data_IF_019637212412
#
_entry.id   IF_019637212412
#
_cell.length_a   1.000
_cell.length_b   1.000
_cell.length_c   1.000
_cell.angle_alpha   90.00
_cell.angle_beta   90.00
_cell.angle_gamma   90.00
#
_symmetry.space_group_name_H-M   'P 1'
#
loop_
_entity.id
_entity.type
_entity.pdbx_description
1 polymer ?
#
# COMPACT_ATOMS: atom_id res chain seq x y z
N UNK A 1 11.61 -17.55 0.72
CA UNK A 1 10.59 -17.46 0.98
C UNK A 1 9.09 -17.39 -0.30
N UNK A 2 7.78 -17.79 -0.48
CA UNK A 2 6.76 -17.20 -1.70
C UNK A 2 6.27 -16.18 -0.71
N UNK A 3 5.89 -15.35 -1.43
CA UNK A 3 5.19 -13.71 -1.41
C UNK A 3 4.31 -13.23 -2.41
N UNK A 4 3.13 -12.83 -1.96
CA UNK A 4 2.01 -12.10 -3.40
C UNK A 4 2.00 -10.28 -2.57
N UNK A 5 2.48 -9.89 -3.53
CA UNK A 5 2.92 -8.74 -2.58
C UNK A 5 1.81 -7.82 -3.41
N UNK A 6 0.85 -7.21 -2.75
CA UNK A 6 -0.24 -6.68 -2.82
C UNK A 6 -0.29 -4.90 -3.05
N UNK A 7 -0.77 -4.20 -4.33
CA UNK A 7 -0.41 -2.81 -4.43
C UNK A 7 -1.54 -1.83 -3.57
N UNK A 8 -1.60 -1.04 -3.88
CA UNK A 8 -2.43 0.13 -2.79
C UNK A 8 -3.78 -0.28 -3.01
N UNK A 9 -4.46 -0.82 -2.11
CA UNK A 9 -5.64 -0.93 -2.16
C UNK A 9 -6.79 0.25 -1.98
N UNK A 10 -6.64 1.03 -1.20
CA UNK A 10 -7.51 2.23 -1.16
C UNK A 10 -8.90 1.86 -0.52
N UNK A 11 -9.20 1.10 0.38
CA UNK A 11 -10.15 0.05 0.94
C UNK A 11 -11.37 -0.63 -0.25
N UNK A 12 -10.84 -0.53 -1.46
CA UNK A 12 -10.95 -1.83 -2.73
C UNK A 12 -11.19 -2.88 -2.40
N UNK A 13 -12.28 -3.49 -1.08
CA UNK A 13 -12.18 -4.78 -0.40
C UNK A 13 -12.69 -6.16 -1.28
N UNK A 14 -13.55 -5.84 -2.33
CA UNK A 14 -13.85 -6.71 -3.27
C UNK A 14 -12.82 -6.90 -4.21
N UNK A 15 -11.86 -6.01 -4.69
CA UNK A 15 -10.93 -6.16 -6.07
C UNK A 15 -9.95 -6.83 -4.98
N UNK A 16 -9.48 -6.71 -3.36
CA UNK A 16 -8.97 -7.15 -2.56
C UNK A 16 -9.15 -8.77 -2.41
N UNK A 17 -10.37 -9.01 -2.74
CA UNK A 17 -10.79 -10.13 -2.36
C UNK A 17 -10.67 -11.53 -3.73
N UNK A 18 -11.19 -10.24 -4.84
CA UNK A 18 -11.26 -11.13 -6.07
C UNK A 18 -9.40 -11.35 -6.69
N UNK A 19 -8.46 -10.44 -6.41
CA UNK A 19 -7.04 -10.76 -6.34
C UNK A 19 -6.77 -11.79 -5.47
N UNK A 20 -6.90 -11.91 -4.65
CA UNK A 20 -6.16 -13.22 -3.52
C UNK A 20 -6.85 -14.39 -3.66
N UNK A 21 -8.17 -14.26 -4.13
CA UNK A 21 -9.16 -15.52 -4.74
C UNK A 21 -8.45 -15.95 -6.00
N UNK A 22 -8.12 -15.45 -6.98
CA UNK A 22 -7.11 -15.44 -8.17
C UNK A 22 -6.07 -15.82 -7.90
N UNK A 23 -5.15 -15.34 -7.11
CA UNK A 23 -3.95 -15.73 -6.62
C UNK A 23 -4.02 -17.28 -6.04
N UNK A 24 -5.02 -17.80 -5.02
CA UNK A 24 -5.19 -19.17 -5.04
C UNK A 24 -5.47 -19.14 -3.54
N UNK A 25 -5.58 -17.94 -2.84
CA UNK A 25 -6.34 -17.70 -1.07
C UNK A 25 -7.95 -18.00 -1.16
N UNK A 26 -7.73 -19.49 0.02
CA UNK A 26 -9.19 -19.50 0.12
C UNK A 26 -9.80 -18.67 1.24
N UNK A 27 -10.84 -17.92 1.28
CA UNK A 27 -11.55 -17.37 2.25
C UNK A 27 -12.49 -17.72 3.39
N UNK A 28 -12.93 -19.07 3.19
CA UNK A 28 -13.59 -19.89 4.50
C UNK A 28 -13.36 -19.39 5.73
N UNK A 29 -12.18 -18.61 6.15
CA UNK A 29 -12.34 -18.57 7.76
C UNK A 29 -12.34 -16.77 7.68
N UNK A 30 -13.22 -16.44 7.22
CA UNK A 30 -12.90 -14.98 6.56
C UNK A 30 -11.93 -13.84 6.38
N UNK A 31 -10.81 -14.81 6.29
CA UNK A 31 -9.52 -13.78 6.03
C UNK A 31 -8.74 -15.02 4.97
N UNK A 32 -8.15 -14.22 4.17
CA UNK A 32 -7.29 -14.53 3.01
C UNK A 32 -6.18 -15.76 3.75
N UNK A 33 -6.23 -17.40 3.08
CA UNK A 33 -5.40 -18.35 4.05
C UNK A 33 -4.84 -19.55 2.67
N UNK A 34 -3.45 -19.03 1.91
CA UNK A 34 -3.16 -19.98 1.03
C UNK A 34 -2.71 -21.13 1.68
N UNK A 35 -3.11 -22.42 0.39
CA UNK A 35 -2.79 -23.96 1.08
C UNK A 35 -0.96 -24.34 1.08
N UNK A 36 -0.60 -23.57 -0.40
CA UNK A 36 1.18 -23.37 -0.23
C UNK A 36 1.83 -22.46 0.88
N UNK A 37 0.84 -22.09 1.87
CA UNK A 37 1.67 -21.12 3.05
C UNK A 37 2.55 -19.88 2.26
N UNK A 38 2.07 -19.33 0.90
CA UNK A 38 2.06 -17.88 0.89
C UNK A 38 1.71 -16.91 1.87
N UNK A 39 3.01 -16.13 1.65
CA UNK A 39 2.52 -14.88 2.78
C UNK A 39 2.25 -13.55 1.86
N UNK A 40 1.00 -12.95 2.19
CA UNK A 40 1.01 -11.32 2.00
C UNK A 40 2.12 -10.60 2.47
N UNK A 41 2.28 -9.70 1.11
CA UNK A 41 2.48 -8.54 1.59
C UNK A 41 2.32 -7.03 1.36
N UNK A 42 1.65 -5.97 1.65
CA UNK A 42 0.92 -4.65 1.57
C UNK A 42 2.40 -3.49 1.13
N UNK A 43 2.03 -2.97 0.13
CA UNK A 43 3.02 -1.98 -0.30
C UNK A 43 2.37 -0.95 1.06
N UNK A 44 1.24 -0.70 1.03
CA UNK A 44 0.71 0.50 1.98
C UNK A 44 -0.90 0.95 1.42
N UNK A 45 -1.03 1.96 2.14
CA UNK A 45 -2.23 2.33 1.41
C UNK A 45 -3.71 1.79 1.01
N UNK A 46 -3.91 1.15 2.65
CA UNK A 46 -4.76 -0.14 2.54
C UNK A 46 -6.23 1.15 2.86
N UNK A 47 -6.03 2.01 3.29
CA UNK A 47 -7.43 2.83 3.40
C UNK A 47 -7.26 4.29 2.46
N UNK A 48 -8.19 5.41 2.78
CA UNK A 48 -8.82 6.38 2.15
C UNK A 48 -9.31 5.96 0.18
N UNK A 49 -10.39 6.89 0.27
CA UNK A 49 -10.59 7.33 -0.86
C UNK A 49 -11.96 5.70 -1.35
N UNK A 50 -11.96 4.57 -1.32
CA UNK A 50 -12.71 3.74 -1.51
C UNK A 50 -13.27 3.26 -0.18
N UNK A 51 -14.77 2.09 -0.70
CA UNK A 51 -15.73 1.98 0.59
C UNK A 51 -15.45 1.70 1.84
N UNK A 52 -14.71 0.51 1.55
CA UNK A 52 -14.42 -0.38 2.81
C UNK A 52 -12.77 -0.51 3.49
N UNK A 53 -12.83 0.91 3.62
CA UNK A 53 -11.27 0.85 4.88
C UNK A 53 -11.42 0.33 6.14
N UNK A 54 -12.60 0.70 6.38
CA UNK A 54 -12.40 -0.18 7.98
C UNK A 54 -12.28 -1.56 8.27
N UNK A 55 -12.82 -2.25 6.59
CA UNK A 55 -12.81 -3.59 6.53
C UNK A 55 -11.45 -4.21 6.20
N UNK A 56 -10.60 -3.21 5.32
CA UNK A 56 -9.21 -3.29 5.52
C UNK A 56 -8.27 -3.29 6.43
N UNK A 57 -8.88 -2.41 7.46
CA UNK A 57 -7.82 -1.91 8.25
C UNK A 57 -7.83 -3.48 9.63
N UNK A 58 -9.43 -3.82 10.10
CA UNK A 58 -9.42 -5.29 10.67
C UNK A 58 -8.72 -6.92 9.81
N UNK A 59 -8.74 -6.58 8.26
CA UNK A 59 -7.96 -8.00 7.92
C UNK A 59 -6.67 -7.63 8.11
N UNK A 60 -6.05 -6.45 7.46
CA UNK A 60 -4.30 -6.19 7.26
C UNK A 60 -4.15 -6.43 9.09
N UNK A 61 -4.68 -5.75 10.16
CA UNK A 61 -4.27 -5.82 11.17
C UNK A 61 -4.75 -6.86 11.93
N UNK A 62 -5.37 -8.40 11.56
CA UNK A 62 -5.45 -9.34 11.82
C UNK A 62 -4.29 -10.39 11.37
N UNK A 63 -4.19 -10.29 9.98
CA UNK A 63 -3.19 -11.04 9.18
C UNK A 63 -1.57 -10.45 9.80
N UNK A 64 -0.97 -9.37 9.81
CA UNK A 64 0.00 -8.72 10.35
C UNK A 64 0.37 -9.07 11.98
N UNK A 65 -0.56 -8.30 12.71
CA UNK A 65 -0.16 -8.07 14.19
C UNK A 65 -0.57 -9.47 15.23
N UNK A 66 -1.79 -10.16 14.81
CA UNK A 66 -2.68 -11.41 15.48
C UNK A 66 -1.89 -12.34 14.75
N UNK A 67 -1.81 -12.87 13.63
CA UNK A 67 -1.26 -14.07 12.74
C UNK A 67 0.15 -14.21 12.58
N UNK A 68 0.61 -13.04 12.35
CA UNK A 68 1.82 -12.39 12.01
C UNK A 68 2.31 -14.01 10.58
N UNK A 69 1.50 -13.70 9.83
CA UNK A 69 1.61 -14.61 8.44
C UNK A 69 1.41 -13.32 7.30
N UNK A 70 1.76 -11.81 7.45
CA UNK A 70 1.37 -11.35 6.44
C UNK A 70 2.63 -9.75 6.67
N UNK A 71 3.45 -9.13 5.70
CA UNK A 71 3.64 -7.71 6.11
C UNK A 71 3.10 -6.67 5.48
N UNK A 72 3.28 -5.58 5.58
CA UNK A 72 3.03 -4.27 5.83
C UNK A 72 3.64 -3.41 6.03
N UNK A 73 3.67 -2.49 5.10
CA UNK A 73 4.71 -1.21 4.79
C UNK A 73 3.19 -0.11 4.85
N UNK A 74 3.20 1.05 5.67
CA UNK A 74 2.84 2.05 5.60
C UNK A 74 2.93 3.08 4.36
N UNK A 75 2.04 3.63 3.84
CA UNK A 75 1.80 4.61 2.63
C UNK A 75 1.46 5.76 3.45
N UNK A 76 1.90 6.54 2.37
CA UNK A 76 1.15 8.45 3.11
C UNK A 76 -0.34 8.72 3.17
N UNK A 77 -1.04 7.75 2.82
CA UNK A 77 -2.49 8.19 3.24
C UNK A 77 -2.76 7.66 4.51
N UNK A 78 -1.80 5.88 5.13
CA UNK A 78 -1.54 5.22 6.23
C UNK A 78 -1.34 6.58 6.97
N UNK A 79 0.13 7.21 6.53
CA UNK A 79 0.48 7.98 7.88
C UNK A 79 -0.65 9.45 8.17
N UNK A 80 -1.40 9.38 7.13
CA UNK A 80 -2.24 10.75 7.39
C UNK A 80 -3.70 10.48 8.18
N UNK A 81 -4.06 9.18 8.10
CA UNK A 81 -5.11 8.37 9.23
C UNK A 81 -4.22 8.18 10.36
N UNK A 82 -2.96 7.75 10.40
CA UNK A 82 -2.32 7.42 11.48
C UNK A 82 -2.88 9.23 12.29
N UNK A 83 -2.16 9.92 11.92
CA UNK A 83 -1.87 11.11 12.65
C UNK A 83 -3.59 11.74 12.91
N UNK A 84 -4.43 11.66 12.18
CA UNK A 84 -6.03 11.70 12.05
C UNK A 84 -6.03 10.84 13.78
N UNK A 85 -6.54 9.79 13.99
CA UNK A 85 -6.40 9.16 15.34
C UNK A 85 -5.44 9.59 16.30
N UNK A 86 -4.24 9.96 16.12
CA UNK A 86 -3.68 10.85 16.88
C UNK A 86 -4.14 11.54 18.00
N UNK A 87 -5.43 12.64 17.02
CA UNK A 87 -5.95 13.80 17.31
C UNK A 87 -5.64 14.75 16.98
N UNK A 88 -4.30 14.37 16.07
CA UNK A 88 -3.43 16.28 15.22
C UNK A 88 -4.63 16.51 14.56
N UNK A 89 -4.46 17.84 14.25
CA UNK A 89 -5.31 18.66 12.93
C UNK A 89 -4.83 18.11 11.92
N UNK A 90 -5.37 17.55 11.03
CA UNK A 90 -5.44 17.13 9.56
C UNK A 90 -6.37 17.49 9.05
N UNK A 91 -6.19 18.25 7.48
CA UNK A 91 -7.00 18.48 6.43
C UNK A 91 -8.01 17.02 6.47
N UNK A 92 -8.96 16.85 6.79
CA UNK A 92 -9.86 15.63 6.14
C UNK A 92 -10.44 15.62 4.45
N UNK A 93 -9.15 15.64 3.83
CA UNK A 93 -9.34 15.55 1.94
C UNK A 93 -8.43 14.29 1.51
N UNK A 94 -8.80 14.62 0.07
CA UNK A 94 -8.07 13.81 -0.80
C UNK A 94 -8.21 12.49 -0.82
N UNK A 95 -9.34 11.66 -0.04
CA UNK A 95 -9.53 10.31 0.22
C UNK A 95 -9.71 10.27 1.40
N UNK A 96 -9.07 11.00 2.82
CA UNK A 96 -9.47 10.61 3.99
C UNK A 96 -10.99 11.02 4.66
N UNK A 97 -11.52 11.65 3.71
CA UNK A 97 -13.49 11.82 4.10
C UNK A 97 -14.21 10.67 3.96
N UNK A 98 -13.95 9.76 3.26
CA UNK A 98 -14.41 8.36 3.04
C UNK A 98 -14.21 7.70 3.80
N UNK A 99 -12.89 7.25 4.95
CA UNK A 99 -12.56 6.56 6.01
C UNK A 99 -12.79 7.45 7.39
N UNK A 100 -13.06 8.42 6.98
CA UNK A 100 -13.54 9.35 8.42
C UNK A 100 -15.05 9.12 8.41
N UNK A 101 -15.93 9.27 7.36
CA UNK A 101 -17.07 9.19 7.03
C UNK A 101 -17.65 7.85 7.82
N UNK A 102 -17.21 6.76 7.11
CA UNK A 102 -17.05 5.44 7.42
C UNK A 102 -16.66 5.04 9.22
N UNK A 103 -15.71 5.64 9.66
CA UNK A 103 -15.29 5.52 10.95
C UNK A 103 -16.68 6.24 11.74
N UNK A 104 -17.04 7.40 11.24
CA UNK A 104 -17.83 8.20 12.50
C UNK A 104 -19.46 7.36 12.34
N UNK A 105 -19.59 6.61 11.47
CA UNK A 105 -20.75 6.23 11.06
C UNK A 105 -21.07 5.04 12.41
N UNK A 106 -19.66 4.51 12.71
CA UNK A 106 -19.74 3.26 13.86
C UNK A 106 -20.46 3.90 15.22
N UNK A 107 -20.64 2.78 16.12
CA UNK A 107 -20.70 3.48 17.00
C UNK A 107 -19.46 3.33 17.78
N UNK A 108 -19.77 4.47 19.20
CA UNK A 108 -17.95 4.56 20.19
C UNK A 108 -17.54 3.68 20.32
N UNK A 109 -17.91 2.44 20.81
CA UNK A 109 -16.89 1.31 21.21
C UNK A 109 -16.23 0.70 20.14
N UNK A 110 -17.09 0.65 18.85
CA UNK A 110 -16.47 -0.05 17.58
C UNK A 110 -15.14 0.68 17.02
N UNK A 111 -15.58 2.26 17.28
CA UNK A 111 -14.69 3.32 17.09
C UNK A 111 -13.23 3.11 17.44
N UNK A 112 -13.06 2.84 18.93
CA UNK A 112 -12.23 2.51 19.30
C UNK A 112 -11.53 1.47 19.05
N UNK A 113 -12.14 0.28 18.80
CA UNK A 113 -11.50 -1.09 18.59
C UNK A 113 -10.78 -0.88 17.33
N UNK A 114 -11.74 -0.18 15.97
CA UNK A 114 -11.02 0.31 14.96
C UNK A 114 -9.58 0.90 14.78
N UNK A 115 -9.68 2.37 15.97
CA UNK A 115 -8.58 2.99 16.09
C UNK A 115 -7.15 2.82 17.21
N UNK A 116 -7.84 1.63 17.75
CA UNK A 116 -6.65 0.74 18.51
C UNK A 116 -5.92 -0.45 17.92
N UNK A 117 -6.62 -0.72 16.90
CA UNK A 117 -5.95 -1.62 15.23
C UNK A 117 -5.47 -0.94 14.33
N UNK A 118 -5.61 0.29 14.01
CA UNK A 118 -5.06 0.58 13.21
C UNK A 118 -3.88 1.34 13.90
N UNK A 119 -3.58 2.25 15.03
CA UNK A 119 -2.33 2.67 15.43
C UNK A 119 -1.60 1.68 15.72
N UNK A 120 -2.07 0.64 16.60
CA UNK A 120 -0.91 -1.09 16.51
C UNK A 120 -0.26 -1.34 15.32
N UNK A 121 -1.21 -1.38 14.24
CA UNK A 121 -0.62 -1.73 12.87
C UNK A 121 0.10 -1.37 12.53
N UNK A 122 0.38 0.36 12.43
CA UNK A 122 0.76 1.78 12.10
C UNK A 122 2.41 1.09 12.86
N UNK A 123 2.23 1.79 14.49
CA UNK A 123 3.33 1.71 15.13
C UNK A 123 4.33 0.41 15.03
N UNK A 124 3.66 -0.53 14.90
CA UNK A 124 4.59 -1.72 15.06
C UNK A 124 5.01 -2.68 13.47
N UNK A 125 4.60 -1.87 12.31
CA UNK A 125 5.02 -1.77 11.38
C UNK A 125 6.33 -0.76 10.49
N UNK A 126 7.42 -1.53 10.34
CA UNK A 126 8.64 -0.86 9.53
C UNK A 126 8.29 0.08 8.55
N UNK A 127 9.11 0.74 8.41
CA UNK A 127 8.33 2.13 6.83
C UNK A 127 8.82 0.77 5.82
N UNK A 128 9.31 0.10 5.41
CA UNK A 128 9.83 -1.25 4.76
C UNK A 128 10.21 -2.53 5.05
N UNK A 129 9.80 -3.32 3.91
CA UNK A 129 10.60 -4.86 5.30
C UNK A 129 11.51 -5.28 3.87
N UNK A 130 12.43 -5.74 4.63
CA UNK A 130 13.42 -6.85 3.91
C UNK A 130 13.05 -8.16 3.89
N UNK A 131 13.34 -8.55 2.81
CA UNK A 131 12.93 -10.12 2.46
C UNK A 131 13.85 -11.00 2.25
N UNK A 132 13.47 -12.24 1.91
CA UNK A 132 14.02 -13.30 1.19
C UNK A 132 15.61 -13.21 1.38
N UNK A 133 16.50 -13.21 2.37
CA UNK A 133 17.89 -12.76 2.72
C UNK A 133 18.10 -11.71 1.71
N UNK A 134 17.25 -10.79 1.54
CA UNK A 134 17.69 -9.23 1.06
C UNK A 134 17.44 -8.80 -0.12
N UNK A 135 17.13 -10.03 -1.14
CA UNK A 135 16.47 -9.90 -2.67
C UNK A 135 15.36 -9.54 -2.92
N UNK A 136 14.76 -9.06 -1.86
CA UNK A 136 13.44 -8.62 -1.72
C UNK A 136 13.08 -7.26 -1.34
N UNK A 137 12.37 -6.04 -1.49
CA UNK A 137 12.31 -5.27 -0.86
C UNK A 137 10.50 -4.55 -0.68
N UNK A 138 9.50 -4.70 0.04
CA UNK A 138 8.67 -4.53 -0.01
C UNK A 138 8.41 -2.90 0.47
N UNK A 139 8.10 -1.52 -0.10
CA UNK A 139 7.70 0.11 0.54
C UNK A 139 6.95 0.48 -0.37
N UNK A 140 6.63 1.78 -0.25
CA UNK A 140 5.15 2.58 -0.44
C UNK A 140 5.88 2.82 -1.43
N UNK A 141 6.40 4.14 -1.74
CA UNK A 141 6.73 4.91 -2.73
C UNK A 141 8.30 4.71 -3.13
N UNK A 142 8.70 3.98 -2.93
CA UNK A 142 10.21 3.68 -3.49
C UNK A 142 11.09 3.68 -2.73
N UNK A 143 12.34 3.19 -2.34
CA UNK A 143 13.45 3.24 -1.79
C UNK A 143 14.95 2.84 -2.60
N UNK A 144 16.06 4.33 -2.30
CA UNK A 144 17.11 4.56 -2.96
C UNK A 144 18.33 3.10 -2.13
N UNK A 145 19.19 2.71 -3.26
CA UNK A 145 19.92 1.56 -2.29
C UNK A 145 20.59 1.97 -1.48
N UNK A 146 21.20 3.20 -1.25
CA UNK A 146 21.91 4.13 -0.77
C UNK A 146 21.18 4.11 1.12
N UNK A 147 19.58 4.05 0.89
CA UNK A 147 18.90 4.34 2.10
C UNK A 147 18.52 3.05 2.55
N UNK A 148 18.56 2.03 2.02
CA UNK A 148 18.40 0.21 2.11
C UNK A 148 19.15 0.10 3.74
N UNK A 149 18.32 -0.14 4.66
CA UNK A 149 19.06 -0.11 6.53
C UNK A 149 19.02 0.89 7.44
N UNK A 150 18.70 2.63 6.50
CA UNK A 150 18.78 3.63 7.16
C UNK A 150 17.11 4.00 7.89
N UNK A 151 17.18 4.44 8.79
CA UNK A 151 15.39 5.02 9.64
C UNK A 151 15.02 6.47 9.59
N UNK A 152 16.08 7.09 8.70
CA UNK A 152 15.93 8.30 9.23
C UNK A 152 14.94 9.40 8.60
N UNK A 153 14.69 10.71 9.46
CA UNK A 153 13.38 11.14 8.39
C UNK A 153 13.54 11.55 6.92
N UNK A 154 15.01 11.63 6.46
CA UNK A 154 15.52 11.05 4.71
C UNK A 154 14.53 10.06 3.93
N UNK A 155 14.91 9.61 4.65
CA UNK A 155 14.13 7.81 4.32
C UNK A 155 12.66 7.60 4.56
N UNK A 156 12.44 8.07 5.62
CA UNK A 156 10.81 8.55 6.46
C UNK A 156 10.04 9.10 4.76
N UNK A 157 10.61 10.24 4.89
CA UNK A 157 10.05 11.08 3.62
C UNK A 157 9.83 10.48 2.30
N UNK A 158 11.37 9.98 1.91
CA UNK A 158 11.38 9.13 0.46
C UNK A 158 10.47 8.26 0.34
N UNK A 159 10.26 7.11 1.43
CA UNK A 159 9.56 6.03 1.47
C UNK A 159 8.25 6.34 1.35
N UNK A 160 7.38 7.51 2.28
CA UNK A 160 5.96 7.53 2.26
C UNK A 160 5.96 8.64 0.82
N UNK A 161 6.69 9.49 0.45
CA UNK A 161 6.07 10.18 -0.61
C UNK A 161 7.08 10.29 -2.07
N UNK A 162 8.07 9.45 -2.29
CA UNK A 162 8.93 9.55 -3.39
C UNK A 162 10.30 10.33 -3.28
N UNK A 163 10.51 10.19 -4.35
CA UNK A 163 11.87 11.60 -4.68
C UNK A 163 11.30 12.83 -5.04
N UNK A 164 10.51 13.53 -4.02
CA UNK A 164 10.39 14.71 -4.15
C UNK A 164 11.55 15.52 -4.31
N UNK A 165 11.29 16.95 -5.58
CA UNK A 165 12.09 18.01 -5.86
C UNK A 165 12.22 19.32 -4.97
N UNK A 166 10.94 19.23 -4.31
CA UNK A 166 10.73 20.50 -3.31
C UNK A 166 9.84 21.38 -4.20
N UNK A 167 9.85 21.39 -5.27
CA UNK A 167 8.82 22.08 -6.63
C UNK A 167 7.66 21.25 -6.34
N UNK A 168 6.35 22.18 -6.65
CA UNK A 168 5.00 21.81 -6.95
C UNK A 168 4.54 22.14 -8.06
N UNK A 169 3.93 21.16 -8.60
CA UNK A 169 2.59 21.62 -9.60
C UNK A 169 1.69 22.31 -9.53
N UNK A 170 0.89 22.73 -10.57
CA UNK A 170 -0.40 24.09 -10.41
C UNK A 170 -1.36 23.47 -9.28
N UNK A 171 -1.54 21.99 -9.73
CA UNK A 171 -2.28 21.35 -8.27
C UNK A 171 -2.21 21.40 -6.74
N UNK A 172 -0.68 21.67 -6.39
CA UNK A 172 0.08 21.73 -5.10
C UNK A 172 0.67 20.71 -5.03
N UNK A 173 0.32 19.53 -5.80
CA UNK A 173 1.18 17.99 -5.49
C UNK A 173 2.58 18.61 -5.72
N UNK A 174 3.60 17.70 -5.13
CA UNK A 174 5.18 17.67 -5.18
C UNK A 174 5.27 17.10 -6.93
N UNK A 175 6.41 17.98 -7.57
CA UNK A 175 6.81 17.44 -8.43
C UNK A 175 7.86 16.34 -8.21
N UNK A 176 8.25 15.06 -8.81
CA UNK A 176 8.84 13.67 -8.18
C UNK A 176 9.72 13.25 -9.44
N UNK A 177 11.01 12.88 -8.96
CA UNK A 177 12.11 12.63 -10.29
C UNK A 177 11.64 10.65 -10.05
N UNK A 178 12.08 10.08 -11.41
CA UNK A 178 11.73 8.86 -11.62
C UNK A 178 13.30 8.45 -11.17
N UNK A 179 12.64 8.29 -9.54
CA UNK A 179 14.46 7.33 -9.17
C UNK A 179 14.17 6.22 -9.30
N UNK A 180 13.30 5.38 -10.25
CA UNK A 180 13.71 3.92 -10.30
C UNK A 180 14.45 3.68 -11.63
N UNK A 181 14.76 4.95 -12.33
CA UNK A 181 15.80 4.89 -13.78
C UNK A 181 17.14 4.74 -12.98
N UNK A 182 17.39 5.55 -12.10
CA UNK A 182 18.83 6.00 -10.77
C UNK A 182 19.04 4.06 -10.29
N UNK A 183 18.04 3.46 -10.20
CA UNK A 183 18.50 2.34 -9.33
C UNK A 183 18.83 1.57 -9.96
N UNK A 184 20.30 1.13 -9.27
CA UNK A 184 21.31 -0.02 -9.76
C UNK A 184 21.43 -0.97 -8.27
N UNK A 185 20.71 -1.08 -7.43
CA UNK A 185 20.80 -2.15 -6.70
C UNK A 185 20.33 -3.53 -6.90
N UNK A 186 21.04 -4.65 -6.17
CA UNK A 186 20.46 -5.91 -6.82
C UNK A 186 18.71 -6.21 -6.43
N UNK A 187 18.87 -5.79 -5.10
CA UNK A 187 16.99 -6.31 -4.28
C UNK A 187 15.87 -5.88 -5.31
N UNK A 188 15.42 -6.74 -5.39
CA UNK A 188 13.88 -6.53 -6.54
C UNK A 188 13.33 -5.21 -5.22
N UNK A 189 12.88 -3.91 -5.85
CA UNK A 189 12.20 -2.67 -4.96
C UNK A 189 10.32 -2.87 -5.29
N UNK A 190 9.64 -3.89 -4.68
CA UNK A 190 8.40 -3.59 -5.06
C UNK A 190 7.87 -2.87 -4.55
N UNK A 191 6.87 -1.53 -4.93
CA UNK A 191 6.43 -0.63 -4.34
C UNK A 191 4.96 -0.18 -5.11
N UNK A 192 4.25 0.71 -4.95
CA UNK A 192 3.07 1.83 -5.49
C UNK A 192 3.40 3.10 -5.24
N UNK A 193 2.24 3.60 -4.75
CA UNK A 193 2.11 5.44 -4.34
C UNK A 193 1.73 6.05 -5.77
N UNK A 194 1.98 5.98 -7.18
CA UNK A 194 2.23 6.55 -8.02
C UNK A 194 1.60 5.54 -9.20
N UNK A 195 0.14 5.61 -9.72
CA UNK A 195 -0.93 4.87 -10.55
C UNK A 195 -0.12 5.09 -11.54
N UNK A 196 -0.35 3.65 -11.85
CA UNK A 196 0.62 3.66 -13.33
C UNK A 196 -0.75 2.46 -14.19
N UNK A 197 -1.07 2.58 -15.45
CA UNK A 197 -1.99 1.79 -16.64
C UNK A 197 -1.68 0.38 -16.15
N UNK A 198 -0.49 -0.47 -15.96
CA UNK A 198 -0.22 -1.60 -16.29
C UNK A 198 1.22 -1.43 -15.15
N UNK A 199 1.90 -2.68 -14.94
CA UNK A 199 2.75 -2.57 -13.56
C UNK A 199 4.06 -2.07 -13.93
N UNK A 200 4.85 -1.36 -13.97
CA UNK A 200 6.06 -0.60 -14.29
C UNK A 200 7.31 -1.60 -14.17
N UNK A 201 7.94 -2.33 -14.83
CA UNK A 201 9.47 -3.07 -14.51
C UNK A 201 10.03 -1.55 -14.77
N UNK A 202 11.51 -1.20 -14.24
CA UNK A 202 12.26 -0.34 -14.65
C UNK A 202 13.32 -1.23 -13.45
N UNK A 203 14.57 -1.15 -14.51
CA UNK A 203 15.98 -2.02 -13.63
C UNK A 203 15.34 -3.10 -12.65
N UNK A 204 15.25 -3.13 -11.24
CA UNK A 204 15.65 -4.11 -10.23
C UNK A 204 14.48 -3.45 -9.46
N UNK A 205 13.08 -2.70 -10.06
CA UNK A 205 12.27 -2.28 -9.41
C UNK A 205 10.64 -2.26 -10.16
N UNK A 206 9.73 -2.74 -9.38
CA UNK A 206 8.61 -3.05 -10.11
C UNK A 206 7.25 -1.96 -9.17
N UNK A 207 6.78 -0.74 -9.78
CA UNK A 207 5.86 -0.27 -9.63
C UNK A 207 3.87 -1.02 -9.86
N UNK A 208 3.35 -1.60 -8.74
CA UNK A 208 1.96 -2.06 -8.84
C UNK A 208 1.01 -1.53 -8.33
N UNK A 209 1.51 -0.25 -7.89
CA UNK A 209 -0.09 0.84 -7.66
C UNK A 209 -0.42 0.55 -9.30
N UNK A 210 -1.74 0.03 -9.64
CA UNK A 210 -2.51 0.24 -10.95
C UNK A 210 -3.97 0.69 -10.84
N UNK A 211 -3.86 1.74 -9.91
CA UNK A 211 -4.83 2.43 -9.48
C UNK A 211 -6.58 1.94 -9.63
N UNK A 212 -6.16 0.72 -8.49
CA UNK A 212 -7.61 0.07 -8.29
C UNK A 212 -8.73 1.32 -7.83
N UNK A 213 -8.58 2.04 -6.88
CA UNK A 213 -9.27 3.26 -7.05
C UNK A 213 -9.82 4.14 -7.53
N UNK A 214 -9.12 4.08 -8.77
CA UNK A 214 -9.39 5.01 -9.85
C UNK A 214 -10.23 4.16 -10.92
N UNK A 215 -10.75 3.44 -10.68
CA UNK A 215 -11.27 2.75 -11.70
C UNK A 215 -10.31 1.59 -12.48
N UNK A 216 -8.98 1.54 -12.18
CA UNK A 216 -7.93 0.95 -13.12
C UNK A 216 -7.99 -0.79 -12.67
N UNK A 217 -7.09 -1.06 -11.87
CA UNK A 217 -6.33 -2.42 -11.19
C UNK A 217 -6.05 -2.79 -9.92
N UNK A 218 -6.59 -3.40 -9.24
CA UNK A 218 -5.95 -3.89 -8.34
C UNK A 218 -4.73 -5.33 -8.65
N UNK A 219 -3.30 -4.76 -8.58
CA UNK A 219 -2.66 -5.89 -9.11
C UNK A 219 -1.57 -6.39 -7.67
N UNK A 220 -1.44 -7.37 -7.94
CA UNK A 220 -0.11 -8.33 -6.86
C UNK A 220 0.69 -8.68 -7.57
N UNK A 221 2.22 -9.27 -6.98
CA UNK A 221 3.37 -9.85 -7.64
C UNK A 221 3.40 -10.67 -6.95
N UNK A 222 3.53 -11.73 -7.36
CA UNK A 222 4.04 -13.13 -6.66
C UNK A 222 5.45 -13.00 -7.08
N UNK A 223 6.38 -13.40 -5.50
CA UNK A 223 7.25 -13.82 -6.01
C UNK A 223 7.99 -15.26 -5.34
N UNK A 224 9.24 -16.02 -5.75
CA UNK A 224 9.96 -15.39 -6.65
C UNK A 224 9.46 -15.63 -8.09
N UNK A 225 8.63 -15.75 -8.10
CA UNK A 225 7.86 -15.67 -9.74
C UNK A 225 7.99 -14.76 -10.75
N UNK A 226 8.18 -13.34 -9.93
CA UNK A 226 7.95 -12.32 -10.80
C UNK A 226 7.22 -11.69 -12.01
N UNK A 227 5.93 -12.12 -11.42
CA UNK A 227 4.34 -12.75 -12.37
C UNK A 227 3.23 -11.75 -11.36
N UNK A 228 2.99 -10.54 -12.09
CA UNK A 228 1.52 -9.85 -12.02
C UNK A 228 0.32 -10.12 -12.27
N UNK A 229 -0.13 -10.47 -11.38
CA UNK A 229 -1.43 -10.92 -11.58
C UNK A 229 -2.24 -9.56 -11.16
N UNK A 230 -3.46 -9.41 -11.96
CA UNK A 230 -4.23 -8.19 -11.78
C UNK A 230 -5.73 -8.56 -12.19
N UNK A 231 -6.93 -7.82 -11.09
CA UNK A 231 -8.48 -7.64 -11.41
C UNK A 231 -8.90 -6.88 -11.69
N UNK A 232 -9.52 -6.16 -12.67
CA UNK A 232 -10.49 -5.12 -13.00
C UNK A 232 -11.18 -4.40 -11.98
N UNK A 233 -10.65 -3.07 -11.41
CA UNK A 233 -11.80 -2.22 -10.97
C UNK A 233 -13.55 -2.43 -11.17
N UNK A 234 -14.15 -2.23 -9.87
CA UNK A 234 -15.63 -2.11 -9.99
C UNK A 234 -16.17 -0.74 -10.04
N UNK A 235 -15.30 0.39 -9.72
CA UNK A 235 -15.10 1.75 -9.66
C UNK A 235 -14.78 2.64 -10.88
N UNK A 236 -15.66 3.49 -10.97
CA UNK A 236 -15.23 4.27 -12.44
C UNK A 236 -14.11 4.63 -12.40
N UNK A 237 -13.44 4.75 -13.67
CA UNK A 237 -12.60 5.22 -14.51
C UNK A 237 -11.94 6.81 -14.32
N UNK A 238 -11.11 7.03 -13.63
CA UNK A 238 -10.54 8.39 -13.58
C UNK A 238 -9.11 8.74 -13.91
N UNK A 239 -9.00 8.38 -15.75
CA UNK A 239 -8.10 9.26 -16.14
C UNK A 239 -6.61 9.96 -15.86
N UNK A 240 -7.47 11.24 -15.89
CA UNK A 240 -6.48 12.28 -14.51
C UNK A 240 -5.54 11.90 -13.96
N UNK A 241 -5.90 10.50 -13.18
CA UNK A 241 -5.05 10.01 -12.14
C UNK A 241 -3.55 8.99 -12.31
N UNK A 242 -3.65 8.46 -13.81
CA UNK A 242 -3.07 7.95 -14.77
C UNK A 242 -1.42 9.06 -15.27
N UNK A 243 -1.18 9.66 -14.71
CA UNK A 243 -0.19 10.33 -15.11
C UNK A 243 0.94 9.86 -15.73
N UNK A 244 1.95 10.38 -16.65
CA UNK A 244 2.90 9.58 -16.83
C UNK A 244 4.22 10.10 -16.09
N UNK A 245 4.58 9.16 -15.50
CA UNK A 245 5.98 9.21 -14.37
C UNK A 245 7.08 9.77 -15.43
N UNK A 246 7.55 11.32 -15.02
CA UNK A 246 8.67 11.68 -14.94
C UNK A 246 9.80 12.07 -14.90
#
# INVERSE_FOLDING_TARGET
MKYDIIGDIHGCFQEFQNLTEKLGYNWSSGLPVHPDQRKLAFVGDITDRGPHSLRMIEIVWELVIHKKEAYYAPGNHCNKLYRFFLGRNVTVAHGLETTVAEYEALPSHKQNIIKEKFITLYEQSPLYHILDEKRVIVCHAGIRQDYIGRRDKKVQTFVLYGDITGEKHANGSPVRRDWAQEYKGQAWIVYGHTPVAEPRFVNQTVNIDTGAVFGGKLTGLRYPEMETISVPSSLPFVAEKFRPIS
#
